data_IF_252235204772
#
_entry.id   IF_252235204772
#
_cell.length_a   1.000
_cell.length_b   1.000
_cell.length_c   1.000
_cell.angle_alpha   90.00
_cell.angle_beta   90.00
_cell.angle_gamma   90.00
#
_symmetry.space_group_name_H-M   'P 1'
#
loop_
_entity.id
_entity.type
_entity.pdbx_description
1 polymer ?
#
# COMPACT_ATOMS: atom_id res chain seq x y z
N UNK A 1 14.76 6.87 3.60
CA UNK A 1 13.67 7.16 3.75
C UNK A 1 13.01 7.16 5.24
N UNK A 2 13.63 6.35 6.06
CA UNK A 2 12.96 6.35 7.70
C UNK A 2 13.41 7.75 7.87
N UNK A 3 14.66 8.27 8.20
CA UNK A 3 14.84 9.67 9.21
C UNK A 3 13.71 10.75 7.81
N UNK A 4 13.41 10.28 6.60
CA UNK A 4 12.41 11.43 6.09
C UNK A 4 11.31 11.13 6.72
N UNK A 5 10.92 9.92 7.12
CA UNK A 5 9.32 9.38 7.90
C UNK A 5 9.54 10.37 9.34
N UNK A 6 10.73 10.33 10.02
CA UNK A 6 10.40 10.15 10.92
C UNK A 6 10.83 12.10 11.70
N UNK A 7 11.16 12.65 10.84
CA UNK A 7 11.44 14.38 10.28
C UNK A 7 9.63 14.76 10.13
N UNK A 8 9.09 14.45 9.43
CA UNK A 8 7.33 14.89 8.97
C UNK A 8 6.51 13.77 10.23
N UNK A 9 7.42 12.96 10.93
CA UNK A 9 6.32 12.70 12.29
C UNK A 9 6.48 13.97 13.31
N UNK A 10 7.48 14.21 13.38
CA UNK A 10 8.14 15.05 14.42
C UNK A 10 7.13 16.57 14.32
N UNK A 11 7.36 17.06 12.63
CA UNK A 11 6.56 18.21 11.89
C UNK A 11 5.10 18.14 12.34
N UNK A 12 4.47 16.94 12.22
CA UNK A 12 3.24 16.66 12.52
C UNK A 12 3.21 16.93 14.26
N UNK A 13 3.66 16.01 14.95
CA UNK A 13 3.45 16.36 16.40
C UNK A 13 3.72 17.51 16.71
N UNK A 14 4.72 18.85 16.37
CA UNK A 14 4.91 20.00 16.53
C UNK A 14 3.90 20.85 16.04
N UNK A 15 3.18 20.50 14.79
CA UNK A 15 1.48 21.43 14.50
C UNK A 15 0.77 20.92 15.42
N UNK A 16 0.49 19.71 16.22
CA UNK A 16 -0.43 19.15 17.06
C UNK A 16 -0.36 20.32 18.04
N UNK A 17 0.46 20.30 19.02
CA UNK A 17 1.06 21.15 19.83
C UNK A 17 0.70 22.61 19.61
N UNK A 18 1.48 22.95 18.36
CA UNK A 18 1.62 24.21 18.32
C UNK A 18 -0.43 25.00 17.83
N UNK A 19 -0.96 23.90 17.73
CA UNK A 19 -2.41 24.23 17.25
C UNK A 19 -3.25 23.93 18.59
N UNK A 20 -3.01 23.47 19.51
CA UNK A 20 -3.60 22.87 20.87
C UNK A 20 -4.16 21.48 20.61
N UNK A 21 -4.09 20.64 19.98
CA UNK A 21 -4.63 19.60 19.26
C UNK A 21 -4.45 18.27 20.55
N UNK A 22 -4.98 17.88 21.04
CA UNK A 22 -4.65 16.72 21.98
C UNK A 22 -4.56 15.62 21.17
N UNK A 23 -3.61 14.66 21.40
CA UNK A 23 -3.22 13.55 21.41
C UNK A 23 -3.37 12.01 21.71
N UNK A 24 -4.63 11.46 21.65
CA UNK A 24 -4.64 10.33 22.44
C UNK A 24 -4.19 8.93 22.10
N UNK A 25 -3.43 8.16 22.28
CA UNK A 25 -3.00 7.30 21.81
C UNK A 25 -3.96 6.28 22.55
N UNK A 26 -4.28 5.10 21.34
CA UNK A 26 -4.66 3.62 21.63
C UNK A 26 -5.53 3.35 20.56
N UNK A 27 -6.47 2.54 20.86
CA UNK A 27 -7.70 1.73 20.41
C UNK A 27 -8.70 2.21 20.25
N UNK A 28 -8.77 2.95 19.50
CA UNK A 28 -10.20 4.00 19.04
C UNK A 28 -11.70 3.18 18.52
N UNK A 29 -13.05 2.85 19.67
CA UNK A 29 -14.00 2.10 19.21
C UNK A 29 -14.88 3.24 19.35
N UNK A 30 -16.09 3.16 18.46
CA UNK A 30 -17.31 4.10 18.28
C UNK A 30 -18.14 2.87 19.37
N UNK A 31 -18.79 3.84 20.62
CA UNK A 31 -19.65 2.91 21.70
C UNK A 31 -20.95 3.65 21.72
N UNK A 32 -21.60 4.48 20.72
CA UNK A 32 -22.57 5.50 20.83
C UNK A 32 -22.57 6.58 19.82
N UNK A 33 -23.96 7.20 19.70
CA UNK A 33 -23.73 8.63 18.99
C UNK A 33 -22.53 9.22 19.64
N UNK A 34 -21.35 10.03 19.17
CA UNK A 34 -21.04 10.65 19.54
C UNK A 34 -19.63 10.75 20.53
N UNK A 35 -20.16 9.63 20.79
CA UNK A 35 -19.08 9.04 21.84
C UNK A 35 -17.56 7.94 21.67
N UNK A 36 -17.09 7.85 21.86
CA UNK A 36 -15.50 7.14 21.22
C UNK A 36 -14.98 6.60 22.89
N UNK A 37 -14.76 5.36 22.70
CA UNK A 37 -14.31 4.66 24.13
C UNK A 37 -12.68 4.01 23.26
N UNK A 38 -11.50 5.18 24.17
CA UNK A 38 -10.06 4.92 24.17
C UNK A 38 -9.55 3.63 24.59
N UNK A 39 -8.86 2.59 24.26
CA UNK A 39 -8.11 1.51 25.04
C UNK A 39 -6.64 1.67 24.82
N UNK A 40 -6.03 2.34 26.29
CA UNK A 40 -4.84 2.19 25.48
C UNK A 40 -3.96 0.79 26.02
N UNK A 41 -2.62 1.26 25.80
CA UNK A 41 -1.33 0.18 26.22
C UNK A 41 -1.40 -0.82 26.95
N UNK A 42 -2.00 -0.04 28.16
CA UNK A 42 -1.98 -0.77 29.33
C UNK A 42 -4.07 -1.58 29.47
N UNK A 43 -4.35 -1.71 28.52
CA UNK A 43 -5.70 -2.20 28.60
C UNK A 43 -6.92 -0.84 29.49
N UNK A 44 -6.69 -0.07 29.74
CA UNK A 44 -7.18 1.43 29.95
C UNK A 44 -7.91 2.01 29.38
N UNK A 45 -9.44 2.35 29.43
CA UNK A 45 -10.52 2.78 28.72
C UNK A 45 -10.45 3.62 29.44
N UNK A 46 -10.67 4.65 28.57
CA UNK A 46 -11.14 6.34 28.55
C UNK A 46 -12.52 6.66 27.71
N UNK A 47 -13.12 7.22 28.29
CA UNK A 47 -14.36 7.59 26.97
C UNK A 47 -14.17 8.94 26.61
N UNK A 48 -14.83 9.35 25.60
CA UNK A 48 -14.47 10.81 25.03
C UNK A 48 -15.50 11.40 24.42
N UNK A 49 -16.19 12.16 24.26
CA UNK A 49 -17.05 12.98 24.03
C UNK A 49 -16.74 13.82 22.54
N UNK A 50 -17.38 14.28 21.57
CA UNK A 50 -17.46 14.82 20.37
C UNK A 50 -18.79 15.19 19.89
N UNK A 51 -19.20 16.92 19.39
CA UNK A 51 -19.88 16.95 18.54
C UNK A 51 -19.44 16.39 17.12
N UNK A 52 -18.69 16.12 16.75
CA UNK A 52 -18.32 15.73 15.85
C UNK A 52 -16.93 14.59 15.48
N UNK A 53 -17.27 13.45 14.51
CA UNK A 53 -16.21 12.32 14.69
C UNK A 53 -16.22 12.08 12.93
N UNK A 54 -14.59 12.46 12.87
CA UNK A 54 -14.05 12.13 12.05
C UNK A 54 -13.13 10.73 11.80
N UNK A 55 -13.90 9.58 11.26
CA UNK A 55 -13.22 8.04 10.86
C UNK A 55 -12.12 8.11 10.05
N UNK A 56 -10.75 8.15 10.33
CA UNK A 56 -9.89 8.05 9.58
C UNK A 56 -9.04 7.32 9.77
N UNK A 57 -9.23 5.73 9.72
CA UNK A 57 -9.14 4.84 10.95
C UNK A 57 -7.73 4.19 9.30
N UNK A 58 -7.25 4.89 8.21
CA UNK A 58 -6.68 4.34 6.99
C UNK A 58 -7.09 3.23 6.57
N UNK A 59 -6.31 2.44 5.85
CA UNK A 59 -6.62 1.05 5.12
C UNK A 59 -5.15 0.26 5.08
N UNK A 60 -5.71 -1.02 4.79
CA UNK A 60 -4.52 -2.26 4.52
C UNK A 60 -4.76 -2.90 3.61
N UNK A 61 -4.29 -3.34 3.24
CA UNK A 61 -4.03 -4.18 1.64
C UNK A 61 -4.90 -5.28 1.87
N UNK A 62 -5.53 -5.64 0.64
CA UNK A 62 -6.53 -6.77 0.00
C UNK A 62 -5.68 -8.08 0.22
N UNK A 63 -5.86 -8.89 0.54
CA UNK A 63 -5.78 -10.37 0.77
C UNK A 63 -6.41 -10.95 -0.05
N UNK A 64 -5.45 -11.17 -1.28
CA UNK A 64 -5.64 -12.47 -1.97
C UNK A 64 -5.72 -13.39 -2.23
N UNK A 65 -6.81 -14.47 -1.80
CA UNK A 65 -7.26 -15.77 -1.33
C UNK A 65 -5.99 -16.78 -1.30
N UNK A 66 -5.83 -16.65 -2.87
CA UNK A 66 -4.55 -17.97 -4.05
C UNK A 66 -3.06 -17.07 -3.61
N UNK A 67 -3.03 -16.21 -2.96
CA UNK A 67 -1.60 -15.39 -3.11
C UNK A 67 -1.43 -15.04 -1.34
N UNK A 68 -1.33 -15.73 -0.32
CA UNK A 68 -1.10 -15.27 0.74
C UNK A 68 0.23 -14.49 0.88
N UNK A 69 -0.22 -13.96 1.69
CA UNK A 69 1.34 -12.79 1.57
C UNK A 69 2.30 -13.28 2.95
N UNK A 70 3.75 -14.03 2.23
CA UNK A 70 4.18 -14.52 3.42
C UNK A 70 5.39 -13.28 4.33
N UNK A 71 4.91 -12.08 3.65
CA UNK A 71 6.06 -11.12 4.29
C UNK A 71 7.62 -10.72 4.08
N UNK A 72 8.22 -11.87 3.33
CA UNK A 72 9.43 -12.22 2.88
C UNK A 72 8.99 -11.90 1.07
N UNK A 73 8.80 -12.94 0.69
CA UNK A 73 8.84 -12.95 -0.88
C UNK A 73 7.63 -12.52 -1.19
N UNK A 74 6.61 -12.97 -0.94
CA UNK A 74 5.06 -11.97 -1.47
C UNK A 74 5.01 -11.29 -0.31
N UNK A 75 5.00 -9.82 -0.63
CA UNK A 75 4.69 -9.14 0.01
C UNK A 75 3.57 -7.98 -0.33
N UNK A 76 3.23 -6.78 0.83
CA UNK A 76 2.50 -5.90 0.46
C UNK A 76 3.28 -4.50 0.41
N UNK A 77 2.47 -3.63 -0.14
CA UNK A 77 3.32 -1.93 0.24
C UNK A 77 3.95 -1.99 1.18
N UNK A 78 3.81 -2.12 2.65
CA UNK A 78 4.74 -1.66 3.49
C UNK A 78 5.86 -2.26 4.04
N UNK A 79 5.97 -3.65 3.55
CA UNK A 79 7.33 -4.43 3.07
C UNK A 79 7.89 -3.67 1.84
N UNK A 80 7.02 -3.86 0.92
CA UNK A 80 8.00 -2.74 -0.20
C UNK A 80 8.20 -1.73 -0.10
N UNK A 81 8.05 -1.07 0.89
CA UNK A 81 8.38 0.55 1.46
C UNK A 81 9.53 -0.08 2.06
N UNK A 82 9.86 -0.74 2.57
CA UNK A 82 10.82 -1.15 3.53
C UNK A 82 11.93 -2.28 3.35
N UNK A 83 12.34 -3.14 2.15
CA UNK A 83 12.73 -3.80 1.62
C UNK A 83 14.41 -3.54 1.90
N UNK A 84 15.62 -3.99 2.53
CA UNK A 84 16.49 -3.63 3.06
C UNK A 84 17.56 -4.07 1.98
N UNK A 85 17.19 -4.70 0.49
CA UNK A 85 18.12 -4.83 -0.62
C UNK A 85 16.75 -4.69 -2.26
N UNK A 86 17.47 -4.21 -2.96
CA UNK A 86 17.03 -4.27 -4.53
C UNK A 86 16.67 -5.40 -5.10
N UNK A 87 15.25 -6.08 -5.33
CA UNK A 87 15.48 -7.39 -6.13
C UNK A 87 15.49 -7.36 -7.31
N UNK A 88 16.05 -8.13 -7.90
CA UNK A 88 16.43 -8.10 -9.61
C UNK A 88 15.00 -7.69 -10.37
N UNK A 89 14.29 -8.62 -9.97
CA UNK A 89 13.04 -8.83 -10.90
C UNK A 89 11.90 -8.62 -9.43
N UNK A 90 10.65 -8.11 -10.02
CA UNK A 90 9.41 -8.03 -9.47
C UNK A 90 8.38 -8.25 -10.17
N UNK A 91 7.52 -8.81 -9.86
CA UNK A 91 6.15 -8.62 -10.41
C UNK A 91 5.28 -8.14 -9.42
N UNK A 92 4.59 -6.87 -9.75
CA UNK A 92 3.60 -6.03 -9.11
C UNK A 92 2.05 -6.62 -9.58
N UNK A 93 0.91 -7.24 -8.67
CA UNK A 93 -0.25 -7.50 -8.78
C UNK A 93 -1.10 -6.25 -8.17
N UNK A 94 -2.11 -6.09 -9.68
CA UNK A 94 -2.61 -4.75 -9.11
C UNK A 94 -2.08 -3.47 -9.57
N UNK A 95 -2.65 -2.83 -10.69
CA UNK A 95 -2.18 -1.46 -11.17
C UNK A 95 -3.10 -0.27 -11.01
N UNK A 96 -4.09 -0.34 -9.61
CA UNK A 96 -4.10 1.03 -8.98
C UNK A 96 -3.28 1.52 -8.49
N UNK A 97 -3.40 2.85 -7.92
CA UNK A 97 -2.16 3.86 -7.19
C UNK A 97 -0.80 3.56 -6.73
N UNK A 98 -1.22 3.31 -5.68
CA UNK A 98 0.35 1.63 -5.18
C UNK A 98 1.12 1.10 -6.11
N UNK A 99 0.53 0.58 -6.40
CA UNK A 99 0.79 -0.27 -7.48
C UNK A 99 1.73 0.08 -8.47
N UNK A 100 1.16 1.07 -9.27
CA UNK A 100 1.70 1.49 -10.00
C UNK A 100 2.89 2.37 -9.86
N UNK A 101 2.77 3.07 -9.09
CA UNK A 101 3.87 4.01 -8.24
C UNK A 101 5.52 2.99 -7.38
N UNK A 102 5.01 1.74 -6.91
CA UNK A 102 5.84 0.41 -6.60
C UNK A 102 6.41 0.03 -7.63
N UNK A 103 5.84 -0.16 -9.00
CA UNK A 103 6.16 -0.64 -10.28
C UNK A 103 7.40 0.16 -11.47
N UNK A 104 6.67 1.65 -11.08
CA UNK A 104 7.85 2.10 -11.55
C UNK A 104 8.85 2.76 -10.33
N UNK A 105 8.55 2.91 -9.09
CA UNK A 105 9.98 3.23 -8.36
C UNK A 105 10.84 2.19 -8.87
N UNK A 106 10.24 1.04 -8.25
CA UNK A 106 11.33 -0.26 -8.47
C UNK A 106 11.98 -0.16 -10.01
N UNK A 107 11.69 0.23 -11.09
CA UNK A 107 11.88 -0.47 -12.71
C UNK A 107 12.64 1.25 -12.24
N UNK A 108 12.67 2.05 -12.03
CA UNK A 108 13.56 3.57 -11.75
C UNK A 108 14.98 2.80 -10.83
N UNK A 109 14.84 2.07 -10.08
CA UNK A 109 15.53 1.47 -8.97
C UNK A 109 16.86 0.44 -9.74
N UNK A 110 16.15 -0.14 -11.21
CA UNK A 110 17.11 -0.73 -11.83
C UNK A 110 16.48 -2.68 -11.85
N UNK A 111 15.12 -2.38 -10.98
CA UNK A 111 15.00 -3.41 -10.89
C UNK A 111 13.63 -3.99 -12.37
N UNK A 112 14.11 -5.32 -12.66
CA UNK A 112 13.22 -5.24 -13.69
C UNK A 112 11.95 -5.55 -13.20
N UNK A 113 10.82 -5.12 -13.86
CA UNK A 113 8.83 -4.92 -13.21
C UNK A 113 7.92 -5.52 -14.40
N UNK A 114 7.40 -6.80 -13.72
CA UNK A 114 6.47 -6.99 -14.69
C UNK A 114 4.97 -6.75 -13.82
N UNK A 115 5.00 -5.69 -14.48
CA UNK A 115 2.90 -5.23 -13.52
C UNK A 115 1.70 -5.83 -14.33
N UNK A 116 0.76 -6.78 -13.54
CA UNK A 116 -0.04 -7.31 -14.02
C UNK A 116 -1.20 -6.79 -13.64
N UNK A 117 -2.20 -6.88 -14.28
CA UNK A 117 -3.50 -5.62 -14.01
C UNK A 117 -4.70 -7.01 -14.76
N UNK A 118 -5.84 -7.20 -13.43
CA UNK A 118 -7.13 -7.55 -13.75
C UNK A 118 -8.05 -6.82 -15.07
N UNK A 119 -8.09 -5.97 -14.63
CA UNK A 119 -8.83 -5.24 -15.60
C UNK A 119 -8.11 -4.73 -16.94
N UNK A 120 -8.73 -4.06 -18.12
CA UNK A 120 -8.66 -3.88 -19.72
C UNK A 120 -7.59 -2.84 -19.40
N UNK A 121 -7.69 -1.97 -18.91
CA UNK A 121 -6.71 -0.97 -18.43
C UNK A 121 -6.06 -0.68 -17.49
N UNK A 122 -4.64 -0.23 -17.07
CA UNK A 122 -3.93 0.06 -15.95
C UNK A 122 -4.68 1.11 -15.33
N UNK A 123 -4.59 1.47 -14.12
CA UNK A 123 -5.23 2.88 -13.07
C UNK A 123 -6.39 2.55 -13.20
N UNK A 124 -7.60 1.37 -13.34
CA UNK A 124 -8.83 1.13 -13.91
C UNK A 124 -10.12 1.93 -13.27
N UNK A 125 -9.63 3.22 -12.25
CA UNK A 125 -10.78 4.32 -11.71
C UNK A 125 -9.88 5.57 -12.33
N UNK A 126 -9.10 5.75 -13.01
CA UNK A 126 -8.82 6.75 -13.67
C UNK A 126 -9.33 6.80 -14.78
N UNK A 127 -9.07 8.02 -15.54
CA UNK A 127 -10.10 8.63 -16.70
C UNK A 127 -8.98 7.79 -17.85
N UNK A 128 -9.70 6.91 -18.84
CA UNK A 128 -8.80 6.27 -19.77
C UNK A 128 -7.93 7.44 -20.58
N UNK A 129 -8.30 8.52 -20.88
CA UNK A 129 -7.08 9.21 -21.84
C UNK A 129 -5.67 9.05 -20.69
N UNK A 130 -5.94 9.39 -19.36
CA UNK A 130 -4.75 9.28 -18.12
C UNK A 130 -3.95 7.97 -18.07
N UNK A 131 -4.89 7.04 -18.34
CA UNK A 131 -4.67 5.48 -18.36
C UNK A 131 -3.78 4.98 -19.50
N UNK A 132 -3.92 5.44 -20.45
CA UNK A 132 -3.25 5.09 -21.80
C UNK A 132 -1.97 6.07 -21.71
N UNK A 133 -1.61 7.24 -21.65
CA UNK A 133 -1.21 8.15 -21.49
C UNK A 133 0.48 7.81 -20.21
N UNK A 134 -0.35 7.06 -19.09
CA UNK A 134 0.78 6.43 -17.98
C UNK A 134 0.74 5.04 -18.68
N UNK A 135 0.28 4.21 -19.40
CA UNK A 135 0.62 3.06 -20.17
C UNK A 135 1.88 3.22 -20.82
N UNK A 136 1.58 4.50 -21.48
CA UNK A 136 3.24 4.54 -22.93
C UNK A 136 4.03 5.10 -22.42
N UNK A 137 3.68 5.21 -20.63
CA UNK A 137 5.26 6.28 -20.26
C UNK A 137 5.52 4.84 -19.54
N UNK A 138 5.09 3.82 -18.67
CA UNK A 138 5.83 3.08 -18.46
C UNK A 138 6.05 2.27 -19.76
N UNK A 139 5.43 1.59 -20.49
CA UNK A 139 6.39 0.65 -21.62
C UNK A 139 7.56 1.66 -22.53
N UNK A 140 7.81 3.04 -22.29
CA UNK A 140 8.98 3.71 -22.52
C UNK A 140 9.78 3.31 -21.76
N UNK A 141 9.78 3.31 -20.12
CA UNK A 141 10.65 3.44 -19.05
C UNK A 141 10.77 1.77 -19.17
N UNK A 142 10.51 0.72 -19.93
CA UNK A 142 10.73 -0.34 -19.82
C UNK A 142 10.12 -1.41 -18.90
N UNK A 143 8.73 -1.09 -18.09
CA UNK A 143 7.98 -1.85 -17.37
C UNK A 143 7.37 -2.70 -17.98
N UNK A 144 7.05 -3.84 -18.08
CA UNK A 144 6.56 -4.98 -18.62
C UNK A 144 4.93 -4.95 -18.26
N UNK A 145 3.65 -4.95 -19.25
CA UNK A 145 1.93 -4.60 -18.47
C UNK A 145 1.54 -5.67 -18.86
N UNK A 146 0.65 -6.41 -18.35
CA UNK A 146 0.73 -7.45 -18.41
C UNK A 146 -1.49 -6.99 -18.68
N UNK A 147 -2.49 -6.99 -18.72
CA UNK A 147 -3.89 -6.30 -18.32
C UNK A 147 -4.60 -7.63 -18.80
N UNK A 148 -5.64 -7.49 -18.28
CA UNK A 148 -6.75 -8.80 -18.23
C UNK A 148 -6.60 -9.79 -18.19
N UNK A 149 -5.13 -10.10 -17.23
CA UNK A 149 -4.81 -10.93 -16.77
C UNK A 149 -4.49 -11.26 -15.23
N UNK A 150 -4.75 -12.39 -14.21
CA UNK A 150 -4.97 -12.71 -13.06
C UNK A 150 -3.62 -13.46 -12.85
N UNK A 151 -3.16 -13.06 -11.61
CA UNK A 151 -2.34 -14.10 -11.03
C UNK A 151 -3.06 -15.25 -10.24
N UNK A 152 -2.81 -16.49 -10.96
CA UNK A 152 -3.86 -17.78 -10.03
C UNK A 152 -2.86 -18.62 -8.87
N UNK A 153 -1.65 -18.61 -9.60
CA UNK A 153 -0.81 -19.08 -8.23
C UNK A 153 0.40 -18.82 -8.41
N UNK A 154 1.02 -18.88 -6.88
CA UNK A 154 2.86 -18.70 -6.64
C UNK A 154 3.43 -19.91 -6.32
N UNK A 155 4.24 -20.58 -6.96
CA UNK A 155 5.27 -21.90 -6.34
C UNK A 155 6.35 -21.45 -5.46
N UNK A 156 6.73 -21.53 -4.82
CA UNK A 156 7.83 -21.53 -4.28
C UNK A 156 9.03 -22.82 -4.64
N UNK A 157 10.41 -22.22 -5.13
CA UNK A 157 11.25 -22.44 -5.42
C UNK A 157 12.46 -21.85 -4.98
N UNK A 158 13.48 -23.10 -5.43
CA UNK A 158 14.99 -22.54 -4.86
C UNK A 158 15.17 -21.32 -5.55
N UNK A 159 15.19 -19.90 -5.26
CA UNK A 159 15.83 -18.72 -5.79
C UNK A 159 14.53 -18.34 -6.07
N UNK A 160 13.57 -18.37 -6.92
CA UNK A 160 12.96 -17.59 -7.74
C UNK A 160 11.75 -17.87 -7.77
N UNK A 161 10.45 -17.30 -7.48
CA UNK A 161 9.34 -17.61 -7.06
C UNK A 161 9.04 -18.01 -9.05
N UNK A 162 7.89 -19.01 -8.93
CA UNK A 162 6.94 -19.28 -10.31
C UNK A 162 5.60 -18.49 -10.08
N UNK A 163 5.12 -17.97 -10.78
CA UNK A 163 4.17 -17.31 -10.98
C UNK A 163 3.30 -17.76 -12.42
N UNK A 164 2.01 -18.58 -11.89
CA UNK A 164 0.95 -18.58 -12.83
C UNK A 164 0.29 -17.57 -12.81
N UNK A 165 -0.07 -16.99 -14.16
CA UNK A 165 -0.92 -15.89 -14.90
C UNK A 165 -1.48 -16.48 -16.14
N UNK A 166 -2.92 -15.89 -15.56
CA UNK A 166 -4.19 -16.43 -17.08
C UNK A 166 -4.22 -15.18 -17.73
N UNK A 167 -4.20 -15.09 -18.90
CA UNK A 167 -4.95 -14.36 -19.42
C UNK A 167 -6.27 -14.37 -20.06
#
# INVERSE_FOLDING_TARGET
>A
SRGVADKMSKGIQYLFKKNNITVIEGHGKLTAEKTVEVTNAAGEKTIFEAQHIVLATGARSRQLPNIPQDGKRIIGYRQALTLDHKPESMIVVGSGAIGSELAYFYNAMGTKVLLVEFMPTILPLEDEEVSKQVGRSFKKAGIDVMVKSSVESVESGEGLLKVNIKN
#
